data_IF_015282766163
#
_entry.id   IF_015282766163
#
_cell.length_a   1.000
_cell.length_b   1.000
_cell.length_c   1.000
_cell.angle_alpha   90.00
_cell.angle_beta   90.00
_cell.angle_gamma   90.00
#
_symmetry.space_group_name_H-M   'P 1'
#
loop_
_entity.id
_entity.type
_entity.pdbx_description
1 polymer ?
#
# COMPACT_ATOMS: atom_id res chain seq x y z
N UNK A 1 -1.83 8.73 14.65
CA UNK A 1 -0.92 9.27 13.77
C UNK A 1 -1.12 8.39 11.98
N UNK A 2 -1.59 9.38 11.18
CA UNK A 2 -1.71 9.30 9.84
C UNK A 2 -0.52 8.51 9.29
N UNK A 3 -0.22 7.35 8.46
CA UNK A 3 0.77 6.51 7.92
C UNK A 3 0.80 7.33 6.95
N UNK A 4 1.84 7.19 6.39
CA UNK A 4 2.08 7.90 5.08
C UNK A 4 2.39 7.15 4.11
N UNK A 5 2.38 7.45 2.81
CA UNK A 5 2.67 6.91 1.51
C UNK A 5 3.79 6.01 1.34
N UNK A 6 4.93 6.63 2.08
CA UNK A 6 6.65 5.96 1.46
C UNK A 6 6.34 4.85 3.00
N UNK A 7 5.96 4.62 4.07
CA UNK A 7 5.51 3.74 4.97
C UNK A 7 5.05 2.61 4.70
N UNK A 8 3.47 2.98 4.46
CA UNK A 8 3.01 1.83 3.54
C UNK A 8 3.42 0.94 1.91
N UNK A 9 4.44 1.59 1.72
CA UNK A 9 4.93 1.04 0.47
C UNK A 9 6.16 0.06 1.31
N UNK A 10 6.76 1.08 2.23
CA UNK A 10 8.03 -0.38 2.95
C UNK A 10 7.06 -1.40 3.59
N UNK A 11 5.65 -0.94 4.68
CA UNK A 11 5.08 -1.92 5.03
C UNK A 11 4.70 -3.50 3.86
N UNK A 12 4.98 -2.91 2.97
CA UNK A 12 4.20 -3.94 1.36
C UNK A 12 5.33 -4.69 1.32
N UNK A 13 6.34 -3.76 0.93
CA UNK A 13 7.72 -4.62 1.14
C UNK A 13 8.20 -5.29 1.69
N UNK A 14 7.86 -5.73 3.33
CA UNK A 14 8.56 -6.43 4.12
C UNK A 14 7.19 -7.51 4.14
N UNK A 15 6.05 -7.30 3.83
CA UNK A 15 5.35 -8.32 3.40
C UNK A 15 5.56 -9.46 2.33
N UNK A 16 6.00 -8.73 1.41
CA UNK A 16 6.56 -9.37 0.15
C UNK A 16 7.79 -10.19 0.44
N UNK A 17 8.72 -9.63 0.72
CA UNK A 17 10.20 -10.44 1.91
C UNK A 17 9.85 -11.62 2.16
N UNK A 18 8.88 -11.43 3.12
CA UNK A 18 8.03 -12.27 4.54
C UNK A 18 7.64 -13.29 3.16
N UNK A 19 6.86 -13.38 1.86
CA UNK A 19 6.10 -14.29 1.47
C UNK A 19 7.46 -15.15 0.66
N UNK A 20 8.50 -14.43 0.47
CA UNK A 20 9.47 -14.95 -0.83
C UNK A 20 10.17 -15.73 -0.20
N UNK A 21 10.85 -15.92 1.13
CA UNK A 21 11.47 -16.18 2.33
C UNK A 21 11.42 -17.10 2.45
N UNK A 22 9.96 -17.82 1.78
CA UNK A 22 9.53 -19.63 1.59
C UNK A 22 9.28 -20.27 2.97
N UNK A 23 9.43 -19.53 4.14
CA UNK A 23 9.28 -19.98 5.62
C UNK A 23 7.98 -19.53 5.75
N UNK A 24 7.23 -19.00 5.27
CA UNK A 24 5.76 -18.65 6.00
C UNK A 24 4.69 -20.22 5.77
N UNK A 25 3.68 -20.34 6.51
CA UNK A 25 3.16 -21.17 6.48
C UNK A 25 1.76 -20.81 5.36
N UNK A 26 0.79 -21.84 4.92
CA UNK A 26 -0.19 -21.81 4.40
C UNK A 26 -1.17 -20.72 4.85
N UNK A 27 -1.24 -20.78 6.06
CA UNK A 27 -2.31 -19.80 6.62
C UNK A 27 -2.00 -18.56 7.33
N UNK A 28 -0.50 -17.89 7.67
CA UNK A 28 0.26 -16.82 7.28
C UNK A 28 0.30 -16.38 6.07
N UNK A 29 0.51 -17.35 5.06
CA UNK A 29 0.69 -16.39 3.89
C UNK A 29 -0.36 -16.02 3.33
N UNK A 30 -1.85 -16.36 3.66
CA UNK A 30 -3.19 -16.23 3.46
C UNK A 30 -3.46 -14.62 4.39
N UNK A 31 -2.81 -14.65 5.24
CA UNK A 31 -2.81 -13.31 6.58
C UNK A 31 -2.09 -11.95 5.24
N UNK A 32 -1.10 -12.83 5.27
CA UNK A 32 0.64 -11.88 4.91
C UNK A 32 -0.43 -11.15 3.31
N UNK A 33 -0.98 -12.11 2.65
CA UNK A 33 -1.71 -11.76 1.21
C UNK A 33 -3.03 -10.50 1.35
N UNK A 34 -3.53 -11.41 2.21
CA UNK A 34 -5.02 -10.13 2.72
C UNK A 34 -3.93 -8.38 3.52
N UNK A 35 -3.23 -8.41 4.36
CA UNK A 35 -2.47 -7.25 4.80
C UNK A 35 -1.52 -6.63 3.20
N UNK A 36 -1.23 -7.12 2.65
CA UNK A 36 -0.97 -6.66 1.04
C UNK A 36 -1.97 -6.27 0.50
N UNK A 37 -2.32 -6.81 -0.07
CA UNK A 37 -4.46 -6.29 -0.59
C UNK A 37 -4.36 -4.93 0.25
N UNK A 38 -5.29 -5.14 1.21
CA UNK A 38 -5.48 -3.88 1.93
C UNK A 38 -4.18 -2.77 1.96
N UNK A 39 -3.02 -2.71 2.04
CA UNK A 39 -2.23 -1.60 2.01
C UNK A 39 -1.99 -1.24 0.37
N UNK A 40 -2.30 -2.34 -0.51
CA UNK A 40 -2.13 -1.60 -2.05
C UNK A 40 -3.68 -0.69 -2.09
N UNK A 41 -4.88 -1.19 -1.72
CA UNK A 41 -5.91 -0.47 -1.88
C UNK A 41 -5.93 1.02 -1.39
N UNK A 42 -5.24 1.25 -0.15
CA UNK A 42 -4.80 2.34 0.35
C UNK A 42 -4.12 3.06 -0.13
N UNK A 43 -2.50 3.17 -0.64
CA UNK A 43 -2.01 3.50 -1.23
C UNK A 43 -2.63 4.02 -2.53
N UNK A 44 -3.84 3.01 -3.46
CA UNK A 44 -4.06 3.53 -4.90
C UNK A 44 -5.34 4.63 -4.14
N UNK A 45 -5.76 4.86 -2.93
CA UNK A 45 -6.65 5.62 -2.72
C UNK A 45 -5.61 7.43 -1.91
N UNK A 46 -5.06 7.01 -1.48
CA UNK A 46 -3.49 8.24 -1.32
C UNK A 46 -3.11 8.81 -2.85
N UNK A 47 -3.49 7.85 -3.98
CA UNK A 47 -2.43 8.53 -4.85
C UNK A 47 -3.73 9.26 -5.83
N UNK A 48 -5.26 8.53 -5.87
CA UNK A 48 -5.87 9.48 -6.38
C UNK A 48 -6.58 10.53 -5.63
N UNK A 49 -6.54 10.62 -4.30
CA UNK A 49 -6.68 11.90 -3.91
C UNK A 49 -5.16 12.98 -4.09
N UNK A 50 -4.40 12.89 -4.10
CA UNK A 50 -3.61 13.51 -4.67
C UNK A 50 -3.35 13.74 -6.29
N UNK A 51 -3.98 12.72 -7.10
CA UNK A 51 -4.13 13.19 -8.45
C UNK A 51 -5.13 14.48 -8.62
N UNK A 52 -6.57 14.09 -7.53
CA UNK A 52 -7.54 14.84 -7.85
C UNK A 52 -6.89 16.16 -7.29
N UNK A 53 -6.28 16.33 -6.26
CA UNK A 53 -5.75 17.84 -5.91
C UNK A 53 -4.87 18.35 -6.95
N UNK A 54 -3.83 17.80 -7.87
CA UNK A 54 -3.28 18.27 -8.95
C UNK A 54 -4.18 18.85 -9.90
N UNK A 55 -4.98 18.15 -9.83
CA UNK A 55 -6.67 18.41 -11.47
C UNK A 55 -7.31 19.87 -11.15
N UNK A 56 -7.43 19.96 -9.41
CA UNK A 56 -7.85 21.36 -9.52
C UNK A 56 -7.29 21.73 -9.39
N UNK A 57 -5.71 22.15 -8.77
CA UNK A 57 -4.85 23.60 -8.58
C UNK A 57 -4.71 23.63 -10.40
N UNK A 58 -4.46 22.55 -11.82
CA UNK A 58 -4.04 22.94 -12.90
C UNK A 58 -5.31 23.40 -13.64
N UNK A 59 -6.60 23.28 -13.29
CA UNK A 59 -8.05 23.47 -14.06
C UNK A 59 -8.16 25.29 -13.29
N UNK A 60 -7.43 25.79 -11.82
CA UNK A 60 -7.69 26.81 -11.18
C UNK A 60 -6.96 27.88 -11.96
N UNK A 61 -5.61 27.54 -12.54
CA UNK A 61 -4.40 28.10 -12.78
C UNK A 61 -4.26 28.83 -14.58
#
# INVERSE_FOLDING_TARGET
MTETYEKKIEQLKKIIEKIEDGNTSLDESMKLYEQGAALVKQCETMLAEAEVKITTLSRDA
#
